data_IF_887463763718
#
_entry.id   IF_887463763718
#
_cell.length_a   1.000
_cell.length_b   1.000
_cell.length_c   1.000
_cell.angle_alpha   90.00
_cell.angle_beta   90.00
_cell.angle_gamma   90.00
#
_symmetry.space_group_name_H-M   'P 1'
#
loop_
_entity.id
_entity.type
_entity.pdbx_description
1 polymer ?
#
# COMPACT_ATOMS: atom_id res chain seq x y z
N UNK A 1 -9.56 26.50 -83.24
CA UNK A 1 -8.60 27.25 -82.65
C UNK A 1 -8.94 27.71 -81.15
N UNK A 2 -9.40 26.67 -80.35
CA UNK A 2 -10.34 26.80 -79.21
C UNK A 2 -10.46 25.89 -78.53
N UNK A 3 -10.42 24.52 -78.42
CA UNK A 3 -10.17 23.55 -77.96
C UNK A 3 -9.20 22.52 -77.03
N UNK A 4 -7.71 23.62 -77.06
CA UNK A 4 -6.87 22.76 -76.91
C UNK A 4 -5.92 22.91 -75.23
N UNK A 5 -6.56 24.60 -74.68
CA UNK A 5 -6.51 25.13 -73.30
C UNK A 5 -6.94 24.73 -72.27
N UNK A 6 -7.80 24.03 -72.11
CA UNK A 6 -9.03 23.44 -71.13
C UNK A 6 -8.60 22.50 -70.81
N UNK A 7 -7.79 21.37 -71.34
CA UNK A 7 -7.56 19.77 -70.85
C UNK A 7 -6.15 20.05 -70.14
N UNK A 8 -5.53 20.78 -69.93
CA UNK A 8 -4.61 21.32 -68.96
C UNK A 8 -4.52 21.42 -67.56
N UNK A 9 -5.56 21.93 -66.99
CA UNK A 9 -5.77 22.46 -65.95
C UNK A 9 -6.65 20.95 -64.74
N UNK A 10 -6.92 19.98 -65.51
CA UNK A 10 -7.51 19.37 -64.95
C UNK A 10 -6.24 17.79 -64.29
N UNK A 11 -5.07 17.75 -64.44
CA UNK A 11 -3.97 16.73 -63.93
C UNK A 11 -3.35 17.69 -63.07
N UNK A 12 -3.43 18.23 -62.51
CA UNK A 12 -2.17 18.81 -61.34
C UNK A 12 -3.18 18.70 -59.95
N UNK A 13 -4.68 18.14 -60.07
CA UNK A 13 -4.77 17.95 -59.33
C UNK A 13 -5.36 16.11 -58.30
N UNK A 14 -4.78 15.30 -59.26
CA UNK A 14 -4.56 14.07 -59.17
C UNK A 14 -3.32 13.27 -57.93
N UNK A 15 -2.52 14.48 -58.00
CA UNK A 15 -1.00 13.85 -57.22
C UNK A 15 -1.15 14.13 -56.00
N UNK A 16 -1.64 14.47 -55.01
CA UNK A 16 -2.04 14.86 -53.56
C UNK A 16 -2.75 14.22 -52.51
N UNK A 17 -2.73 12.99 -53.18
CA UNK A 17 -3.97 12.14 -51.99
C UNK A 17 -3.05 10.25 -51.89
N UNK A 18 -2.45 10.13 -52.25
CA UNK A 18 -2.11 8.74 -51.96
C UNK A 18 -0.66 8.99 -50.99
N UNK A 19 -0.77 10.38 -50.03
CA UNK A 19 0.69 10.07 -49.26
C UNK A 19 0.26 9.77 -47.48
N UNK A 20 -1.23 9.95 -47.28
CA UNK A 20 -1.83 9.96 -46.10
C UNK A 20 -2.43 9.12 -45.53
N UNK A 21 -2.98 7.92 -46.28
CA UNK A 21 -3.16 6.64 -45.83
C UNK A 21 -2.54 5.53 -44.76
N UNK A 22 -0.95 5.93 -44.56
CA UNK A 22 -0.39 5.09 -43.28
C UNK A 22 -0.09 5.08 -42.23
N UNK A 23 -1.07 6.16 -41.82
CA UNK A 23 -0.82 6.60 -40.35
C UNK A 23 -1.51 6.13 -39.66
N UNK A 24 -2.37 5.05 -39.52
CA UNK A 24 -3.39 4.85 -38.67
C UNK A 24 -3.66 3.57 -37.75
N UNK A 25 -2.76 3.40 -37.07
CA UNK A 25 -2.54 2.03 -36.87
C UNK A 25 -1.94 1.89 -35.53
N UNK A 26 -1.16 2.71 -34.62
CA UNK A 26 -0.71 2.87 -33.09
C UNK A 26 -1.80 3.44 -32.36
N UNK A 27 -2.40 2.24 -32.00
CA UNK A 27 -3.19 2.41 -30.70
C UNK A 27 -1.92 2.19 -29.67
N UNK A 28 -2.56 3.39 -29.08
CA UNK A 28 -1.21 3.35 -27.54
C UNK A 28 -1.92 1.99 -26.44
N UNK A 29 -1.00 1.54 -26.26
CA UNK A 29 -1.30 0.46 -25.15
C UNK A 29 -1.38 1.38 -23.64
N UNK A 30 -2.20 1.06 -23.36
CA UNK A 30 -2.43 1.80 -22.03
C UNK A 30 -2.66 0.90 -20.91
N UNK A 31 -1.02 0.99 -20.32
CA UNK A 31 -0.28 0.26 -19.33
C UNK A 31 -0.86 0.58 -18.11
N UNK A 32 -2.30 -0.52 -17.90
CA UNK A 32 -2.54 -0.52 -16.57
C UNK A 32 -1.77 -0.49 -15.58
N UNK A 33 -1.16 0.20 -14.45
CA UNK A 33 -0.46 0.14 -13.35
C UNK A 33 -1.39 -0.52 -12.16
N UNK A 34 -1.82 -1.45 -11.78
CA UNK A 34 -2.40 -2.18 -11.26
C UNK A 34 -2.39 -2.48 -9.79
N UNK A 35 -2.79 -1.65 -9.08
CA UNK A 35 -2.79 -1.01 -7.36
C UNK A 35 -3.87 -2.41 -6.80
N UNK A 36 -2.80 -2.50 -5.95
CA UNK A 36 -3.20 -3.96 -4.35
C UNK A 36 -3.99 -3.07 -3.80
N UNK A 37 -4.93 -3.23 -3.77
CA UNK A 37 -5.92 -2.31 -2.33
C UNK A 37 -5.77 -3.99 -0.77
N UNK A 38 -5.32 -3.18 0.39
CA UNK A 38 -4.84 -3.48 1.42
C UNK A 38 -6.10 -3.46 2.35
N UNK A 39 -6.75 -4.42 3.59
CA UNK A 39 -7.55 -4.43 4.46
C UNK A 39 -6.56 -3.38 5.57
N UNK A 40 -4.66 -3.84 5.51
CA UNK A 40 -4.42 -3.54 6.84
C UNK A 40 -3.70 -2.45 6.69
N UNK A 41 -3.03 -1.23 7.09
CA UNK A 41 -2.22 0.05 6.89
C UNK A 41 -1.51 -0.19 8.29
N UNK A 42 -0.23 -0.70 8.39
CA UNK A 42 0.26 -0.34 9.00
C UNK A 42 1.63 0.55 9.19
N UNK A 43 1.66 1.03 10.73
CA UNK A 43 2.22 2.50 11.19
C UNK A 43 3.00 2.32 12.04
N UNK A 44 4.36 3.14 11.88
CA UNK A 44 5.28 3.25 12.65
C UNK A 44 5.17 4.68 13.83
N UNK A 45 5.12 4.97 14.98
CA UNK A 45 4.70 5.66 15.83
C UNK A 45 6.05 5.64 16.77
N UNK A 46 6.47 7.21 16.61
CA UNK A 46 7.60 7.68 17.10
C UNK A 46 6.90 8.70 18.80
N UNK A 47 7.84 8.20 20.08
CA UNK A 47 7.14 9.08 21.00
C UNK A 47 8.56 9.66 21.18
N UNK A 48 8.70 10.59 21.06
CA UNK A 48 10.00 11.79 21.18
C UNK A 48 10.06 12.26 22.85
N UNK A 49 9.77 11.66 23.31
CA UNK A 49 9.14 11.96 24.92
C UNK A 49 10.32 10.96 25.50
N UNK A 50 10.26 9.70 24.59
CA UNK A 50 10.65 8.31 25.35
C UNK A 50 11.45 7.84 24.38
N UNK A 51 11.88 8.32 23.25
CA UNK A 51 12.47 8.03 22.12
C UNK A 51 11.98 6.29 21.62
N UNK A 52 10.77 6.13 22.12
CA UNK A 52 10.46 4.50 21.60
C UNK A 52 9.89 4.57 20.53
N UNK A 53 10.24 3.83 19.49
CA UNK A 53 9.40 3.72 17.95
C UNK A 53 8.24 2.25 18.04
N UNK A 54 7.07 2.46 17.87
CA UNK A 54 6.35 1.29 18.03
C UNK A 54 5.83 0.84 16.84
N UNK A 55 5.54 -0.45 16.29
CA UNK A 55 4.87 -0.82 14.89
C UNK A 55 3.53 -1.00 15.56
N UNK A 56 1.97 -0.72 14.87
CA UNK A 56 0.73 -1.14 14.76
C UNK A 56 0.42 -0.93 13.87
N UNK A 57 -0.59 -2.53 13.87
CA UNK A 57 -1.80 -2.54 12.45
C UNK A 57 -2.74 -1.94 12.50
N UNK A 58 -3.34 -1.07 11.56
CA UNK A 58 -4.86 -0.88 12.15
C UNK A 58 -5.48 -0.72 10.75
N UNK A 59 -6.64 -1.26 10.62
CA UNK A 59 -7.49 -1.63 9.92
C UNK A 59 -8.28 -0.59 9.03
N UNK A 60 -8.65 -0.89 7.63
CA UNK A 60 -9.35 0.66 6.62
C UNK A 60 -10.45 1.04 7.40
N UNK A 61 -10.53 2.29 7.99
CA UNK A 61 -11.75 2.56 8.42
C UNK A 61 -12.01 2.67 9.64
N UNK A 62 -10.85 1.97 10.29
CA UNK A 62 -10.67 1.71 11.91
C UNK A 62 -10.23 3.04 12.21
N UNK A 63 -10.20 3.26 13.59
CA UNK A 63 -9.20 4.25 14.31
C UNK A 63 -8.42 4.48 15.35
N UNK A 64 -7.32 4.17 15.33
CA UNK A 64 -6.22 3.52 16.43
C UNK A 64 -6.14 4.67 17.04
N UNK A 65 -5.53 4.81 18.26
CA UNK A 65 -5.08 5.76 18.95
C UNK A 65 -3.33 5.48 19.34
N UNK A 66 -2.88 6.63 19.24
CA UNK A 66 -1.61 6.21 19.57
C UNK A 66 -1.03 7.66 20.22
N UNK A 67 -0.80 7.64 21.48
CA UNK A 67 -0.37 8.79 22.49
C UNK A 67 -1.72 9.75 22.32
N UNK A 68 -1.67 11.21 21.83
CA UNK A 68 -2.37 11.86 21.94
C UNK A 68 -2.68 12.03 20.44
N UNK A 69 -2.57 10.96 19.58
CA UNK A 69 -2.88 11.52 18.12
C UNK A 69 -3.91 10.04 17.86
N UNK A 70 -5.50 10.60 16.84
CA UNK A 70 -6.35 9.24 16.38
C UNK A 70 -5.66 9.26 14.82
N UNK A 71 -5.47 8.24 14.78
CA UNK A 71 -4.75 7.63 13.00
C UNK A 71 -6.30 6.61 12.69
N UNK A 72 -6.78 6.99 11.59
CA UNK A 72 -7.65 6.92 10.63
C UNK A 72 -7.27 6.79 9.11
N UNK A 73 -6.74 5.14 8.87
CA UNK A 73 -6.61 4.96 7.45
C UNK A 73 -7.66 4.89 6.24
N UNK A 74 -7.90 5.50 5.56
CA UNK A 74 -9.09 5.43 4.71
C UNK A 74 -8.60 4.31 3.38
N UNK A 75 -7.43 4.19 2.64
CA UNK A 75 -6.82 3.90 1.60
C UNK A 75 -5.42 3.23 2.13
N UNK A 76 -5.08 1.95 1.38
CA UNK A 76 -3.91 1.40 2.07
C UNK A 76 -3.12 0.32 0.74
N UNK A 77 -2.51 1.22 -0.30
CA UNK A 77 -2.33 0.38 -1.65
C UNK A 77 -1.39 -0.12 -1.70
N UNK A 78 -0.62 -1.27 -2.30
CA UNK A 78 0.38 -2.01 -2.65
C UNK A 78 1.01 -2.22 -4.29
N UNK A 79 1.64 -2.59 -4.58
CA UNK A 79 2.21 -2.88 -6.06
C UNK A 79 2.54 -4.40 -5.73
N UNK A 80 1.89 -4.71 -7.51
CA UNK A 80 2.73 -6.26 -7.88
C UNK A 80 4.27 -6.00 -7.52
N UNK A 81 4.47 -7.60 -7.57
CA UNK A 81 6.17 -7.33 -7.87
C UNK A 81 6.70 -7.31 -8.66
N UNK A 82 6.30 -7.26 -10.28
CA UNK A 82 6.56 -7.14 -11.36
C UNK A 82 6.80 -5.37 -11.66
N UNK A 83 6.55 -4.66 -10.62
CA UNK A 83 6.67 -3.16 -10.57
C UNK A 83 7.53 -2.87 -9.26
N UNK A 84 8.23 -1.64 -9.51
CA UNK A 84 8.74 -1.09 -8.44
C UNK A 84 7.66 -1.03 -6.98
N UNK A 85 8.41 -1.66 -5.86
CA UNK A 85 7.39 -1.48 -4.94
C UNK A 85 7.07 -0.05 -4.23
N UNK A 86 6.04 0.30 -4.30
CA UNK A 86 5.47 1.16 -3.98
C UNK A 86 3.91 1.36 -2.93
N UNK A 87 4.47 1.29 -1.62
CA UNK A 87 2.75 1.57 -0.84
C UNK A 87 2.85 2.79 -0.70
N UNK A 88 2.01 3.04 -0.61
CA UNK A 88 0.76 4.76 -0.77
C UNK A 88 -0.50 4.26 0.23
N UNK A 89 -0.81 5.41 1.43
CA UNK A 89 -1.96 5.31 1.94
C UNK A 89 -2.43 6.66 2.10
N UNK A 90 -3.83 6.90 2.39
CA UNK A 90 -4.59 7.80 2.23
C UNK A 90 -4.59 7.67 3.88
N UNK A 91 -4.00 9.12 4.57
CA UNK A 91 -4.32 8.81 6.40
C UNK A 91 -4.99 10.23 6.54
N UNK A 92 -5.66 10.26 8.04
CA UNK A 92 -6.46 11.04 8.40
C UNK A 92 -5.84 11.18 10.18
N UNK A 93 -5.34 11.87 10.64
CA UNK A 93 -4.82 12.04 11.71
C UNK A 93 -5.26 12.90 12.83
N UNK A 94 -5.85 13.10 13.63
CA UNK A 94 -6.74 13.69 14.86
C UNK A 94 -5.88 13.09 16.16
N UNK A 95 -5.70 14.86 16.33
CA UNK A 95 -4.96 15.08 17.78
C UNK A 95 -6.63 15.66 19.18
N UNK A 96 -5.80 14.79 19.69
CA UNK A 96 -6.67 15.04 21.22
C UNK A 96 -6.04 16.40 21.97
N UNK A 97 -6.51 17.32 22.60
CA UNK A 97 -6.34 18.26 22.74
C UNK A 97 -6.25 18.23 24.73
N UNK A 98 -5.32 18.81 25.39
CA UNK A 98 -5.86 18.84 26.74
C UNK A 98 -6.96 19.61 27.20
N UNK A 99 -7.52 20.06 26.71
CA UNK A 99 -9.18 20.26 26.58
C UNK A 99 -9.89 19.41 26.42
N UNK A 100 -9.28 18.03 25.84
CA UNK A 100 -10.30 17.13 25.54
C UNK A 100 -10.77 17.39 24.03
N UNK A 101 -10.44 18.31 23.20
CA UNK A 101 -10.81 18.94 21.54
C UNK A 101 -10.70 18.11 20.99
N UNK A 102 -11.08 17.64 19.72
CA UNK A 102 -10.52 16.51 18.82
C UNK A 102 -10.55 17.35 17.24
N UNK A 103 -9.37 17.96 16.77
CA UNK A 103 -8.91 18.30 15.98
C UNK A 103 -8.02 18.02 14.46
N UNK A 104 -8.31 18.12 13.19
CA UNK A 104 -7.67 17.22 12.58
C UNK A 104 -6.17 18.06 12.22
N UNK A 105 -5.37 17.47 12.18
CA UNK A 105 -3.78 17.62 12.20
C UNK A 105 -3.64 17.53 10.99
N UNK A 106 -3.77 16.53 10.30
CA UNK A 106 -3.37 15.94 8.95
C UNK A 106 -4.57 15.10 8.26
N UNK A 107 -4.33 14.86 6.82
CA UNK A 107 -5.03 14.40 5.91
C UNK A 107 -4.39 14.37 4.61
N UNK A 108 -3.95 13.57 4.19
CA UNK A 108 -2.71 13.17 3.06
C UNK A 108 -2.79 11.99 2.73
N UNK A 109 -1.89 11.38 1.36
CA UNK A 109 -1.12 10.71 1.34
C UNK A 109 -0.25 10.27 1.89
N UNK A 110 0.33 9.08 2.48
CA UNK A 110 1.51 8.54 2.92
C UNK A 110 2.23 7.95 2.22
N UNK A 111 3.84 8.19 1.85
CA UNK A 111 4.66 6.80 1.17
C UNK A 111 5.39 6.54 1.96
N UNK A 112 5.06 4.75 2.32
CA UNK A 112 6.21 4.23 3.21
C UNK A 112 7.95 4.29 2.59
N UNK A 113 7.70 4.55 1.30
CA UNK A 113 9.14 3.99 0.32
C UNK A 113 10.07 5.72 1.02
N UNK A 114 9.19 6.69 1.05
CA UNK A 114 9.69 7.78 1.88
C UNK A 114 8.77 8.53 2.64
N UNK A 115 8.96 7.87 4.28
CA UNK A 115 8.66 8.65 5.25
C UNK A 115 8.12 10.26 5.25
N UNK A 116 9.43 10.82 4.80
CA UNK A 116 10.27 12.44 5.19
C UNK A 116 9.07 13.22 4.02
N UNK A 117 8.54 12.54 3.17
CA UNK A 117 7.86 13.37 2.09
C UNK A 117 6.83 13.36 2.64
N UNK A 118 5.30 12.87 3.62
CA UNK A 118 4.20 13.24 3.41
C UNK A 118 4.32 12.18 5.09
N UNK A 119 4.85 12.49 5.98
CA UNK A 119 4.74 11.54 7.24
C UNK A 119 4.11 13.10 8.37
N UNK A 120 3.03 12.62 9.40
CA UNK A 120 2.88 13.46 10.45
C UNK A 120 3.96 13.54 11.40
N UNK A 121 4.35 14.87 11.56
CA UNK A 121 5.21 15.40 12.81
C UNK A 121 4.66 16.09 13.45
N UNK A 122 4.30 15.42 14.77
CA UNK A 122 3.58 16.29 15.44
C UNK A 122 5.13 16.53 16.87
N UNK A 123 4.49 17.59 17.88
CA UNK A 123 5.80 18.37 18.35
C UNK A 123 6.30 16.94 19.73
N UNK A 124 5.50 16.08 19.83
CA UNK A 124 5.72 15.11 20.93
C UNK A 124 5.45 13.94 19.92
N UNK A 125 5.10 13.30 18.69
CA UNK A 125 4.78 12.06 18.40
C UNK A 125 5.01 12.02 17.01
N UNK A 126 5.84 11.45 16.33
CA UNK A 126 5.50 10.77 14.71
C UNK A 126 5.19 9.89 14.37
N UNK A 127 4.59 9.92 13.39
CA UNK A 127 3.64 8.59 12.72
C UNK A 127 3.85 8.55 10.89
N UNK A 128 4.29 7.56 10.70
CA UNK A 128 4.16 7.40 9.30
C UNK A 128 4.23 5.79 8.84
N UNK A 129 3.40 5.51 7.51
CA UNK A 129 2.83 4.68 6.69
C UNK A 129 4.37 3.75 6.90
N UNK A 130 4.67 2.34 7.21
CA UNK A 130 5.14 1.74 6.71
C UNK A 130 5.14 0.35 5.69
N UNK A 131 4.01 -0.01 5.73
CA UNK A 131 3.38 -0.81 4.72
C UNK A 131 1.77 -1.13 4.76
N UNK A 132 1.25 -1.71 3.90
CA UNK A 132 0.23 -1.97 3.38
C UNK A 132 -0.04 -4.01 3.84
N UNK A 133 -0.41 -4.95 4.78
CA UNK A 133 -0.73 -5.97 3.97
C UNK A 133 -2.59 -6.67 4.50
N UNK A 134 -2.18 -7.83 3.66
CA UNK A 134 -3.51 -8.31 3.54
C UNK A 134 -3.67 -9.88 4.40
N UNK A 135 -3.27 -9.70 5.78
CA UNK A 135 -3.83 -9.66 7.11
C UNK A 135 -2.86 -9.76 8.18
N UNK A 136 -4.02 -9.42 9.37
CA UNK A 136 -3.00 -8.83 10.65
C UNK A 136 -3.02 -10.12 11.58
N UNK A 137 -2.40 -10.12 12.80
CA UNK A 137 -2.42 -10.85 13.42
C UNK A 137 -3.35 -10.46 14.65
N UNK A 138 -3.79 -9.13 14.54
CA UNK A 138 -5.04 -8.57 15.45
C UNK A 138 -6.16 -9.21 14.72
N UNK A 139 -7.26 -9.45 15.49
CA UNK A 139 -8.51 -9.55 14.73
C UNK A 139 -8.80 -8.06 14.35
N UNK A 140 -9.72 -8.48 13.47
CA UNK A 140 -10.66 -7.32 12.84
C UNK A 140 -11.73 -6.98 13.77
N UNK A 141 -12.00 -5.66 13.54
CA UNK A 141 -13.39 -4.69 14.36
C UNK A 141 -14.61 -5.73 13.85
N UNK A 142 -15.18 -5.54 14.75
CA UNK A 142 -16.24 -6.50 14.73
C UNK A 142 -17.38 -5.45 13.34
N UNK A 143 -17.40 -4.21 13.17
CA UNK A 143 -18.29 -3.66 12.49
C UNK A 143 -16.98 -3.27 11.25
N UNK A 144 -16.52 -4.26 10.62
CA UNK A 144 -15.55 -4.18 9.50
C UNK A 144 -16.35 -4.35 8.04
N UNK A 145 -16.32 -2.77 7.76
CA UNK A 145 -16.37 -2.96 6.29
C UNK A 145 -15.81 -2.60 5.08
N UNK A 146 -14.58 -2.79 5.11
CA UNK A 146 -13.66 -2.03 4.08
C UNK A 146 -12.84 -3.63 3.06
N UNK A 147 -11.72 -3.73 2.53
CA UNK A 147 -10.85 -4.53 1.60
C UNK A 147 -11.19 -5.81 2.22
N UNK A 148 -11.55 -7.18 1.52
CA UNK A 148 -11.30 -8.58 1.67
C UNK A 148 -10.03 -9.10 2.44
N UNK A 149 -10.53 -9.29 3.87
CA UNK A 149 -9.14 -9.82 4.45
C UNK A 149 -8.42 -11.42 4.07
N UNK A 150 -7.52 -11.61 3.54
CA UNK A 150 -6.60 -13.06 3.03
C UNK A 150 -6.58 -13.88 4.07
N UNK A 151 -6.53 -13.18 5.70
CA UNK A 151 -6.30 -14.83 6.39
C UNK A 151 -6.11 -13.51 7.85
N UNK A 152 -6.82 -14.17 8.99
CA UNK A 152 -6.07 -14.25 10.04
C UNK A 152 -5.14 -15.14 10.43
N UNK A 153 -4.04 -14.36 11.37
CA UNK A 153 -2.77 -15.49 11.28
C UNK A 153 -3.31 -15.19 12.80
N UNK A 154 -4.05 -16.70 13.17
CA UNK A 154 -4.43 -17.07 14.92
C UNK A 154 -2.80 -16.95 15.63
N UNK A 155 -3.02 -16.58 16.72
CA UNK A 155 -2.16 -16.80 17.43
C UNK A 155 -1.83 -18.33 17.64
N UNK A 156 -0.91 -18.50 17.22
CA UNK A 156 -0.52 -20.41 17.41
C UNK A 156 0.17 -21.26 16.36
N UNK A 157 -0.23 -20.51 15.00
CA UNK A 157 -0.11 -21.55 13.78
C UNK A 157 1.45 -21.02 12.95
N UNK A 158 2.66 -21.58 13.96
CA UNK A 158 3.68 -21.19 12.76
C UNK A 158 3.64 -21.96 11.27
N UNK A 159 3.45 -20.77 10.06
CA UNK A 159 3.77 -21.65 8.74
C UNK A 159 4.53 -22.69 8.80
N UNK A 160 5.64 -22.54 9.40
CA UNK A 160 6.99 -23.38 9.19
C UNK A 160 6.80 -24.70 9.81
N UNK A 161 5.68 -24.95 11.27
CA UNK A 161 5.51 -25.51 11.75
C UNK A 161 4.27 -26.75 10.70
N UNK A 162 5.02 -27.69 10.14
CA UNK A 162 3.98 -28.77 9.70
C UNK A 162 2.73 -29.11 10.26
N UNK A 163 1.86 -29.23 9.58
CA UNK A 163 0.62 -30.18 10.75
C UNK A 163 0.78 -30.76 11.62
N UNK A 164 0.66 -30.32 13.24
CA UNK A 164 0.51 -31.16 14.05
C UNK A 164 0.15 -33.02 14.07
N UNK A 165 1.41 -33.87 13.49
CA UNK A 165 1.31 -34.90 13.59
C UNK A 165 1.03 -35.97 14.92
N UNK A 166 0.46 -35.48 16.19
CA UNK A 166 0.60 -36.10 16.58
C UNK A 166 1.42 -36.77 17.52
N UNK A 167 2.95 -36.89 17.37
CA UNK A 167 3.78 -37.04 17.61
C UNK A 167 4.65 -35.53 18.21
N UNK A 168 4.71 -35.78 19.49
CA UNK A 168 5.32 -35.00 20.85
C UNK A 168 6.81 -35.26 20.66
N UNK A 169 6.96 -34.36 19.69
CA UNK A 169 8.92 -34.31 19.20
C UNK A 169 9.33 -33.14 20.11
N UNK A 170 9.05 -33.38 21.01
CA UNK A 170 9.76 -32.50 22.64
C UNK A 170 11.45 -32.35 22.84
N UNK A 171 11.81 -31.54 22.81
CA UNK A 171 13.04 -31.51 23.04
C UNK A 171 13.79 -33.17 23.72
N UNK A 172 14.36 -33.73 22.65
CA UNK A 172 15.04 -34.88 22.90
C UNK A 172 15.70 -34.72 24.62
N UNK A 173 15.57 -35.86 25.64
CA UNK A 173 16.01 -36.44 26.79
C UNK A 173 17.54 -35.64 26.64
N UNK A 174 18.15 -34.80 27.35
CA UNK A 174 19.67 -34.61 27.11
C UNK A 174 20.43 -35.61 27.25
N UNK A 175 21.15 -36.14 26.04
CA UNK A 175 21.77 -37.43 26.85
C UNK A 175 22.85 -37.07 28.12
N UNK A 176 22.98 -37.63 29.48
CA UNK A 176 24.30 -37.27 30.11
C UNK A 176 25.49 -37.27 29.99
N UNK A 177 26.30 -36.29 30.15
CA UNK A 177 27.87 -36.59 30.45
C UNK A 177 28.38 -37.53 30.97
N UNK A 178 28.86 -38.76 29.83
CA UNK A 178 29.91 -39.71 31.18
C UNK A 178 30.82 -38.51 32.13
N UNK A 179 30.56 -39.07 33.17
CA UNK A 179 31.73 -38.18 34.27
C UNK A 179 32.85 -39.34 33.97
N UNK A 180 33.70 -38.30 33.99
CA UNK A 180 34.84 -38.65 33.52
C UNK A 180 35.77 -38.50 35.18
N UNK A 181 36.02 -39.63 35.94
CA UNK A 181 36.85 -39.17 37.16
C UNK A 181 38.33 -39.75 36.73
#
# INVERSE_FOLDING_TARGET
>A
MADLFETMKAARRAGALIGIAAFSAMTPSVAQAEKIENPVAVFSGLDKITGRIISFDVYIGETVQFGALQVTPRVCHTRPQTESPLTTGFVQVDEITLNNEVRRIFSGWMYAASPGLHAVEHPVYDIWLTNCKLASKVPPPEDYDGPPIKGLVAEGEDPLAGPDDGVDGGPGVPRPKPFQG
#
